data_IF_344749814982
#
_entry.id   IF_344749814982
#
_cell.length_a   1.000
_cell.length_b   1.000
_cell.length_c   1.000
_cell.angle_alpha   90.00
_cell.angle_beta   90.00
_cell.angle_gamma   90.00
#
_symmetry.space_group_name_H-M   'P 1'
#
loop_
_entity.id
_entity.type
_entity.pdbx_description
1 polymer ?
#
# COMPACT_ATOMS: atom_id res chain seq x y z
N UNK A 1 -10.05 5.29 -15.93
CA UNK A 1 -9.23 6.31 -15.26
C UNK A 1 -10.24 7.43 -15.27
N UNK A 2 -10.14 8.00 -13.99
CA UNK A 2 -10.93 9.50 -13.89
C UNK A 2 -10.56 10.48 -14.77
N UNK A 3 -11.68 11.04 -14.45
CA UNK A 3 -10.91 12.93 -15.68
C UNK A 3 -11.11 13.46 -14.69
N UNK A 4 -10.27 14.44 -14.73
CA UNK A 4 -9.89 16.08 -14.05
C UNK A 4 -11.32 16.72 -14.15
N UNK A 5 -12.28 16.50 -14.37
CA UNK A 5 -13.69 17.13 -13.74
C UNK A 5 -14.52 16.14 -12.88
N UNK A 6 -14.14 14.74 -13.01
CA UNK A 6 -14.83 13.97 -12.16
C UNK A 6 -14.51 13.88 -10.60
N UNK A 7 -12.83 14.43 -10.91
CA UNK A 7 -11.74 14.24 -9.77
C UNK A 7 -12.91 15.49 -8.93
N UNK A 8 -12.64 16.83 -9.72
CA UNK A 8 -13.21 17.73 -9.00
C UNK A 8 -14.72 17.75 -8.29
N UNK A 9 -15.92 16.57 -9.02
CA UNK A 9 -16.89 16.78 -8.77
C UNK A 9 -16.72 15.69 -7.53
N UNK A 10 -15.98 14.91 -7.29
CA UNK A 10 -16.12 14.37 -6.13
C UNK A 10 -14.96 14.64 -4.91
N UNK A 11 -14.57 15.65 -4.88
CA UNK A 11 -14.11 16.80 -4.01
C UNK A 11 -15.22 17.67 -3.56
N UNK A 12 -16.13 17.99 -4.39
CA UNK A 12 -17.26 19.15 -4.03
C UNK A 12 -18.55 18.18 -3.18
N UNK A 13 -18.23 17.36 -3.45
CA UNK A 13 -19.00 16.36 -2.89
C UNK A 13 -18.32 15.85 -1.24
N UNK A 14 -17.07 16.30 -1.12
CA UNK A 14 -16.62 16.45 0.21
C UNK A 14 -15.68 14.73 0.68
N UNK A 15 -15.11 14.36 -0.63
CA UNK A 15 -14.54 12.66 -0.82
C UNK A 15 -13.01 13.46 -0.54
N UNK A 16 -12.04 13.08 0.86
CA UNK A 16 -10.94 13.35 1.27
C UNK A 16 -9.96 12.73 0.71
N UNK A 17 -10.12 11.61 -0.10
CA UNK A 17 -9.37 10.02 -0.67
C UNK A 17 -10.08 9.56 -2.11
N UNK A 18 -10.06 10.36 -3.24
CA UNK A 18 -10.04 9.80 -4.13
C UNK A 18 -8.75 9.31 -4.98
N UNK A 19 -8.79 7.65 -5.31
CA UNK A 19 -7.22 7.03 -5.81
C UNK A 19 -7.76 7.58 -7.39
N UNK A 20 -6.31 7.75 -7.59
CA UNK A 20 -5.53 7.92 -9.19
C UNK A 20 -5.45 6.69 -9.80
N UNK A 21 -5.94 6.02 -10.26
CA UNK A 21 -5.73 5.06 -10.81
C UNK A 21 -5.47 4.78 -12.63
N UNK A 22 -4.23 3.53 -12.75
CA UNK A 22 -3.70 3.26 -14.12
C UNK A 22 -4.04 1.79 -14.39
N UNK A 23 -3.95 1.36 -15.41
CA UNK A 23 -3.70 -0.17 -15.95
C UNK A 23 -2.41 -0.54 -16.33
N UNK A 24 -1.87 -1.07 -16.32
CA UNK A 24 -0.35 -1.17 -16.80
C UNK A 24 -0.50 -3.22 -17.42
N UNK A 25 -0.32 -3.51 -18.43
CA UNK A 25 0.12 -4.99 -18.69
C UNK A 25 1.44 -5.24 -17.98
N UNK A 26 1.39 -6.64 -17.61
CA UNK A 26 2.33 -7.17 -16.46
C UNK A 26 2.45 -8.60 -16.66
N UNK A 27 2.31 -9.29 -17.99
CA UNK A 27 1.59 -10.68 -18.43
C UNK A 27 3.29 -11.41 -17.63
N UNK A 28 4.46 -11.14 -17.84
CA UNK A 28 5.55 -11.49 -17.93
C UNK A 28 6.36 -11.33 -16.17
N UNK A 29 5.25 -10.79 -15.42
CA UNK A 29 5.58 -10.24 -13.53
C UNK A 29 4.51 -11.51 -12.89
N UNK A 30 5.40 -12.01 -11.71
CA UNK A 30 4.78 -12.62 -11.00
C UNK A 30 4.59 -11.37 -9.90
N UNK A 31 3.69 -11.39 -8.62
CA UNK A 31 3.61 -10.90 -7.68
C UNK A 31 4.23 -10.25 -6.83
N UNK A 32 5.56 -11.39 -7.30
CA UNK A 32 6.75 -11.30 -5.94
C UNK A 32 8.00 -10.30 -7.09
N UNK A 33 7.66 -10.34 -8.48
CA UNK A 33 8.60 -9.96 -8.94
C UNK A 33 8.27 -8.40 -9.09
N UNK A 34 6.83 -8.13 -9.34
CA UNK A 34 6.50 -6.67 -8.98
C UNK A 34 6.86 -5.98 -8.11
N UNK A 35 7.06 -7.17 -6.74
CA UNK A 35 7.17 -6.23 -5.47
C UNK A 35 8.42 -6.13 -4.92
N UNK A 36 9.83 -6.60 -5.89
CA UNK A 36 10.54 -6.60 -6.06
C UNK A 36 11.32 -5.07 -6.62
N UNK A 37 10.38 -4.74 -7.39
CA UNK A 37 10.96 -3.86 -8.79
C UNK A 37 10.18 -2.40 -8.36
N UNK A 38 9.13 -2.83 -7.65
CA UNK A 38 7.93 -1.48 -7.25
C UNK A 38 8.75 -0.71 -5.92
N UNK A 39 8.55 -1.50 -4.85
CA UNK A 39 8.63 -1.31 -3.41
C UNK A 39 9.91 -2.08 -2.98
N UNK A 40 10.32 -3.03 -3.00
CA UNK A 40 11.82 -3.32 -2.54
C UNK A 40 13.04 -2.88 -2.56
N UNK A 41 13.23 -1.93 -4.07
CA UNK A 41 14.35 -1.67 -4.55
C UNK A 41 15.08 -0.18 -4.03
N UNK A 42 13.96 0.21 -2.99
CA UNK A 42 14.31 1.01 -2.24
C UNK A 42 14.31 1.20 -0.93
N UNK A 43 15.44 1.21 -0.42
CA UNK A 43 15.58 1.00 1.88
C UNK A 43 15.34 -0.74 1.76
N UNK A 44 15.79 -1.30 0.87
CA UNK A 44 15.14 -2.71 1.49
C UNK A 44 13.92 -3.12 1.36
N UNK A 45 12.69 -2.30 0.95
CA UNK A 45 11.51 -2.62 1.01
C UNK A 45 10.71 -1.75 2.35
N UNK A 46 11.90 -0.76 3.21
CA UNK A 46 10.98 -0.75 4.65
C UNK A 46 9.93 -0.07 4.54
N UNK A 47 9.06 -0.44 5.89
CA UNK A 47 7.40 -0.40 5.64
C UNK A 47 6.53 -0.72 4.43
N UNK A 48 6.99 -1.21 3.34
CA UNK A 48 6.45 -1.94 2.30
C UNK A 48 5.58 -3.37 2.52
N UNK A 49 4.97 -3.38 2.06
CA UNK A 49 4.37 -5.20 1.81
C UNK A 49 3.49 -5.45 0.80
N UNK A 50 3.79 -7.46 0.37
CA UNK A 50 3.49 -7.82 -0.45
C UNK A 50 2.19 -8.76 0.48
N UNK A 51 0.89 -8.77 -0.08
CA UNK A 51 0.12 -9.75 0.40
C UNK A 51 -0.48 -10.21 -0.39
N UNK A 52 -0.80 -11.73 -0.18
CA UNK A 52 -1.03 -13.27 -1.15
C UNK A 52 -2.08 -13.70 -0.76
N UNK A 53 -2.89 -13.93 -0.91
CA UNK A 53 -4.16 -14.68 -0.53
C UNK A 53 -3.79 -16.42 -1.12
N UNK A 54 -4.10 -17.32 -0.16
CA UNK A 54 -3.97 -18.74 -0.99
C UNK A 54 -5.44 -19.41 0.30
N UNK A 55 -5.97 -20.00 -0.93
CA UNK A 55 -7.28 -20.59 -0.68
C UNK A 55 -7.12 -22.35 0.09
N UNK A 56 -7.47 -22.56 1.03
CA UNK A 56 -7.23 -24.29 0.94
C UNK A 56 -5.61 -24.71 0.91
N UNK A 57 -4.87 -23.46 1.08
CA UNK A 57 -3.28 -23.86 0.51
C UNK A 57 -2.74 -24.31 -0.87
N UNK A 58 -3.27 -24.34 -1.53
CA UNK A 58 -3.10 -24.66 -3.33
C UNK A 58 -3.32 -24.24 -3.85
N UNK A 59 -4.30 -22.81 -3.55
CA UNK A 59 -4.78 -22.32 -4.68
C UNK A 59 -4.74 -20.62 -4.34
N UNK A 60 -3.44 -19.80 -5.12
CA UNK A 60 -3.82 -18.62 -4.99
C UNK A 60 -4.82 -17.67 -5.06
N UNK A 61 -5.55 -16.86 -4.47
CA UNK A 61 -6.25 -15.79 -4.48
C UNK A 61 -5.89 -14.98 -6.17
N UNK A 62 -7.28 -14.18 -6.77
CA UNK A 62 -6.64 -13.83 -7.96
C UNK A 62 -6.55 -12.32 -8.02
N UNK A 63 -6.28 -12.22 -6.73
CA UNK A 63 -5.69 -10.80 -6.54
C UNK A 63 -4.15 -10.88 -5.17
N UNK A 64 -3.38 -10.17 -5.65
CA UNK A 64 -1.90 -9.79 -4.52
C UNK A 64 -2.48 -8.26 -4.37
N UNK A 65 -2.09 -7.62 -3.17
CA UNK A 65 -1.86 -6.56 -2.91
C UNK A 65 -0.20 -5.82 -2.86
N UNK A 66 0.20 -5.26 -3.47
CA UNK A 66 1.75 -4.53 -2.76
C UNK A 66 1.07 -3.10 -2.21
N UNK A 67 1.56 -3.10 -1.37
CA UNK A 67 2.06 -1.57 -0.91
C UNK A 67 3.68 -1.10 -1.01
N UNK A 68 3.45 0.30 -1.16
CA UNK A 68 4.24 1.08 -1.23
C UNK A 68 4.75 1.12 -0.13
N UNK A 69 6.39 1.84 0.00
CA UNK A 69 7.45 2.06 1.13
C UNK A 69 5.89 3.53 1.73
N UNK A 70 5.27 3.20 3.00
CA UNK A 70 3.83 4.42 3.80
C UNK A 70 5.34 5.45 4.54
N UNK A 71 5.18 6.90 4.06
CA UNK A 71 5.67 7.73 4.69
C UNK A 71 4.84 7.87 6.04
N UNK A 72 3.64 7.79 6.42
CA UNK A 72 3.48 7.71 7.49
C UNK A 72 2.58 6.39 8.05
N UNK A 73 3.27 5.97 8.91
CA UNK A 73 2.81 4.70 10.10
C UNK A 73 2.23 5.17 11.78
N UNK A 74 1.55 4.08 12.13
CA UNK A 74 0.99 4.20 13.13
C UNK A 74 1.84 3.07 14.66
N UNK A 75 2.87 3.70 15.09
CA UNK A 75 3.46 2.73 15.78
C UNK A 75 3.13 2.67 17.03
N UNK A 76 2.95 1.63 18.18
CA UNK A 76 2.72 0.78 19.39
C UNK A 76 3.99 0.35 19.58
N UNK A 77 4.30 0.61 20.80
CA UNK A 77 5.88 -0.14 21.57
C UNK A 77 5.45 0.25 23.03
N UNK A 78 6.62 -0.23 23.79
CA UNK A 78 6.72 -0.56 25.32
C UNK A 78 5.63 -1.31 25.94
N UNK A 79 5.50 -1.42 27.12
CA UNK A 79 4.49 -2.19 28.09
C UNK A 79 4.16 -1.58 29.40
N UNK A 80 2.96 -1.68 30.20
CA UNK A 80 2.66 -1.05 31.14
C UNK A 80 2.78 0.79 30.98
N UNK A 81 3.69 1.26 31.96
CA UNK A 81 3.75 2.36 32.38
C UNK A 81 4.67 3.04 30.92
N UNK A 82 5.45 1.97 29.96
CA UNK A 82 6.38 2.71 29.57
C UNK A 82 5.45 2.23 27.83
N UNK A 83 4.37 2.44 27.79
CA UNK A 83 3.18 1.99 26.77
C UNK A 83 3.67 3.11 25.52
N UNK A 84 3.83 3.41 24.46
CA UNK A 84 3.73 4.51 23.48
C UNK A 84 2.77 4.35 22.47
N UNK A 85 2.20 5.23 22.01
CA UNK A 85 1.57 5.28 20.59
C UNK A 85 1.87 6.17 19.85
N UNK A 86 2.29 6.16 19.20
CA UNK A 86 3.29 7.36 17.83
C UNK A 86 2.34 7.63 16.55
N UNK A 87 2.67 8.58 15.86
CA UNK A 87 2.21 8.49 14.49
C UNK A 87 3.54 9.47 13.90
N UNK A 88 4.00 8.43 13.20
CA UNK A 88 5.49 8.73 12.43
C UNK A 88 5.53 9.19 11.05
N UNK A 89 5.96 10.37 11.05
CA UNK A 89 5.75 10.61 9.35
C UNK A 89 6.65 11.19 8.54
N UNK A 90 7.38 10.59 8.20
CA UNK A 90 8.89 10.62 7.24
C UNK A 90 10.07 10.58 8.61
N UNK A 91 9.88 9.60 9.27
CA UNK A 91 10.33 9.33 10.05
C UNK A 91 10.62 10.36 11.45
N UNK A 92 10.12 11.32 11.79
CA UNK A 92 9.56 11.68 12.74
C UNK A 92 8.32 11.66 13.19
#
# INVERSE_FOLDING_TARGET
>A
MITELEFKSLTGQGYNRIPLMTEAFADLETPLSLYLKLANAKDAGKFSFLLESVVGGERFGRYSFIGLPARTLVRASGFGADMLTEVVTDGR
#
